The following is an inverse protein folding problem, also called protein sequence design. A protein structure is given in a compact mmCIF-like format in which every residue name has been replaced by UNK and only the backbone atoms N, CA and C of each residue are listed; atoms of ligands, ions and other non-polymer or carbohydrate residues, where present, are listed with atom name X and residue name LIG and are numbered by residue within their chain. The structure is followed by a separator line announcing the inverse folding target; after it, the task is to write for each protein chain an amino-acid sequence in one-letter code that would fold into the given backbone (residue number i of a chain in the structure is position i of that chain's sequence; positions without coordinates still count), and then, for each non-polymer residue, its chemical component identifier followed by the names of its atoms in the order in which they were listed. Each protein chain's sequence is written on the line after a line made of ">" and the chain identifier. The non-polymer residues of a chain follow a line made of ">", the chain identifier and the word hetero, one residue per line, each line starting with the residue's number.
data_IF_304681004298
#
_entry.id   IF_304681004298
#
_cell.length_a   1.000
_cell.length_b   1.000
_cell.length_c   1.000
_cell.angle_alpha   90.00
_cell.angle_beta   90.00
_cell.angle_gamma   90.00
#
_symmetry.space_group_name_H-M   'P 1'
#
loop_
_entity.id
_entity.type
_entity.pdbx_description
1 polymer ?
#
# COMPACT_ATOMS: atom_id res chain seq x y z
N UNK A 1 -9.42 -3.43 11.04
CA UNK A 1 -8.98 -3.72 12.28
C UNK A 1 -8.08 -2.89 12.74
N UNK A 2 -7.16 -3.56 12.15
CA UNK A 2 -5.74 -3.50 12.10
C UNK A 2 -4.99 -1.79 12.26
N UNK A 3 -5.01 -1.33 10.59
CA UNK A 3 -4.84 -0.22 10.05
C UNK A 3 -5.84 0.85 10.87
N UNK A 4 -7.03 0.85 11.13
CA UNK A 4 -7.89 1.82 12.11
C UNK A 4 -7.36 2.23 13.19
N UNK A 5 -6.91 1.14 14.15
CA UNK A 5 -5.88 1.03 15.52
C UNK A 5 -4.54 1.74 15.54
N UNK A 6 -3.96 1.20 14.13
CA UNK A 6 -2.63 2.09 13.90
C UNK A 6 -2.63 3.77 13.52
N UNK A 7 -3.58 3.81 13.00
CA UNK A 7 -4.26 5.43 12.64
C UNK A 7 -4.55 5.78 13.37
N UNK A 8 -5.17 5.29 14.71
CA UNK A 8 -6.12 5.93 15.97
C UNK A 8 -4.55 6.14 17.04
N UNK A 9 -3.65 5.52 16.99
CA UNK A 9 -2.49 5.51 17.70
C UNK A 9 -1.23 5.99 17.29
N UNK A 10 -1.23 6.51 16.33
CA UNK A 10 -0.30 7.64 15.19
C UNK A 10 0.26 8.89 16.12
N UNK A 11 1.25 8.93 16.80
CA UNK A 11 1.54 10.55 17.32
C UNK A 11 2.86 11.11 16.54
N UNK A 12 2.61 10.60 15.30
CA UNK A 12 3.77 11.76 13.86
C UNK A 12 2.98 12.06 12.91
N UNK A 13 3.36 12.70 11.79
CA UNK A 13 2.47 13.07 10.45
C UNK A 13 2.83 12.45 9.05
N UNK A 14 3.45 11.02 9.70
CA UNK A 14 3.84 9.83 8.67
C UNK A 14 2.70 9.22 8.41
N UNK A 15 2.23 9.07 6.80
CA UNK A 15 0.73 8.50 6.71
C UNK A 15 0.66 6.75 7.02
N UNK A 16 -0.07 6.73 7.61
CA UNK A 16 -0.52 5.02 7.98
C UNK A 16 -2.21 4.99 6.63
N UNK A 17 -1.36 3.87 5.45
CA UNK A 17 -2.55 3.12 4.59
C UNK A 17 -2.92 2.30 4.42
N UNK A 18 -3.98 1.77 4.50
CA UNK A 18 -4.47 0.71 4.16
C UNK A 18 -5.08 0.45 2.09
N UNK A 19 -4.25 -0.44 1.59
CA UNK A 19 -5.02 -0.73 0.06
C UNK A 19 -5.42 -1.88 0.14
N UNK A 20 -6.81 -2.00 -0.22
CA UNK A 20 -7.67 -3.26 -0.02
C UNK A 20 -8.31 -2.93 -1.76
N UNK A 21 -7.16 -4.34 -2.41
CA UNK A 21 -7.51 -4.76 -3.43
C UNK A 21 -8.67 -5.00 -3.84
N UNK A 22 -9.80 -4.50 -4.93
CA UNK A 22 -10.88 -5.45 -5.86
C UNK A 22 -10.85 -6.45 -6.48
N UNK A 23 -11.89 -7.39 -5.85
CA UNK A 23 -11.88 -8.96 -6.99
C UNK A 23 -10.29 -9.52 -6.98
N UNK A 24 -9.86 -9.61 -5.67
CA UNK A 24 -8.38 -10.00 -5.84
C UNK A 24 -8.59 -11.17 -5.03
N UNK A 25 -8.94 -12.39 -4.85
CA UNK A 25 -8.29 -13.29 -4.07
C UNK A 25 -7.66 -13.96 -3.20
N UNK A 26 -6.69 -14.71 -2.52
CA UNK A 26 -5.65 -14.85 -1.72
C UNK A 26 -3.96 -14.75 -2.30
N UNK A 27 -4.22 -14.67 -4.00
CA UNK A 27 -2.84 -14.01 -4.67
C UNK A 27 -3.14 -15.00 -6.26
N UNK A 28 -3.44 -16.37 -5.67
CA UNK A 28 -3.07 -17.39 -6.93
C UNK A 28 -4.46 -16.99 -7.65
N UNK A 29 -4.18 -16.62 -9.40
CA UNK A 29 -4.54 -16.50 -10.30
C UNK A 29 -4.90 -14.75 -10.86
N UNK A 30 -4.47 -13.97 -9.53
CA UNK A 30 -4.11 -12.45 -9.94
C UNK A 30 -3.55 -12.27 -11.33
N UNK A 31 -4.61 -11.25 -12.15
CA UNK A 31 -3.68 -11.15 -13.75
C UNK A 31 -2.73 -10.22 -13.41
N UNK A 32 -1.35 -10.53 -14.10
CA UNK A 32 -0.21 -9.91 -14.02
C UNK A 32 -0.48 -8.28 -14.12
N UNK A 33 -1.32 -7.85 -14.97
CA UNK A 33 -1.40 -6.59 -14.52
C UNK A 33 -1.66 -5.18 -13.46
N UNK A 34 -2.62 -6.83 -12.55
CA UNK A 34 -2.99 -6.19 -11.62
C UNK A 34 -1.65 -6.18 -10.08
N UNK A 35 -0.94 -7.53 -10.45
CA UNK A 35 0.36 -7.84 -9.84
C UNK A 35 1.19 -6.16 -10.38
N UNK A 36 1.18 -5.69 -11.67
CA UNK A 36 2.10 -4.76 -11.59
C UNK A 36 1.58 -3.60 -11.05
N UNK A 37 0.48 -3.69 -10.98
CA UNK A 37 0.24 -1.91 -10.36
C UNK A 37 0.30 -2.16 -8.77
N UNK A 38 0.38 -3.41 -8.16
CA UNK A 38 0.34 -3.66 -6.94
C UNK A 38 1.66 -3.08 -6.48
N UNK A 39 2.98 -3.27 -7.27
CA UNK A 39 4.19 -3.38 -7.06
C UNK A 39 4.58 -1.85 -7.47
N UNK A 40 4.41 -1.48 -8.24
CA UNK A 40 4.16 -0.24 -8.47
C UNK A 40 3.58 0.96 -7.66
N UNK A 41 2.81 0.65 -7.34
CA UNK A 41 1.98 1.54 -6.16
C UNK A 41 2.94 1.64 -4.96
N UNK A 42 3.21 -0.07 -4.53
CA UNK A 42 4.20 -0.26 -3.34
C UNK A 42 5.82 0.97 -3.29
N UNK A 43 6.22 0.59 -4.60
CA UNK A 43 7.52 1.22 -4.85
C UNK A 43 6.95 2.86 -5.03
N UNK A 44 5.95 3.27 -5.60
CA UNK A 44 5.85 4.73 -5.64
C UNK A 44 5.54 5.11 -4.40
N UNK A 45 4.52 4.69 -3.41
CA UNK A 45 4.48 4.61 -2.27
C UNK A 45 5.73 5.20 -1.21
N UNK A 46 6.72 4.54 -1.30
CA UNK A 46 8.50 4.22 -1.05
C UNK A 46 9.05 4.87 -1.57
N UNK A 47 9.51 5.56 -2.09
CA UNK A 47 9.90 6.44 -3.04
C UNK A 47 9.39 8.03 -2.36
N UNK A 48 8.51 7.95 -2.75
CA UNK A 48 7.80 9.32 -1.87
C UNK A 48 7.80 9.29 -0.43
N UNK A 49 7.86 8.25 0.31
CA UNK A 49 7.97 8.67 1.94
C UNK A 49 9.31 8.88 1.77
N UNK A 50 10.13 8.80 1.59
CA UNK A 50 11.63 8.33 1.87
C UNK A 50 11.91 9.53 1.26
N UNK A 51 11.70 10.86 0.26
CA UNK A 51 11.90 11.69 -0.07
C UNK A 51 13.11 11.24 -1.69
N UNK A 52 12.73 10.17 -2.55
CA UNK A 52 13.58 9.96 -3.06
C UNK A 52 13.18 10.15 -4.32
N UNK A 53 13.47 11.04 -5.34
CA UNK A 53 13.81 11.70 -6.66
C UNK A 53 14.31 10.61 -7.70
N UNK A 54 13.28 10.09 -8.34
CA UNK A 54 13.35 9.33 -9.36
C UNK A 54 13.44 9.55 -10.80
#
# INVERSE_FOLDING_TARGET
>A
KYAAELQKGQGGDDPILIRIGQSAGHGAGKPTKKIIADYAEKWAFMFYEMGLDI
#
